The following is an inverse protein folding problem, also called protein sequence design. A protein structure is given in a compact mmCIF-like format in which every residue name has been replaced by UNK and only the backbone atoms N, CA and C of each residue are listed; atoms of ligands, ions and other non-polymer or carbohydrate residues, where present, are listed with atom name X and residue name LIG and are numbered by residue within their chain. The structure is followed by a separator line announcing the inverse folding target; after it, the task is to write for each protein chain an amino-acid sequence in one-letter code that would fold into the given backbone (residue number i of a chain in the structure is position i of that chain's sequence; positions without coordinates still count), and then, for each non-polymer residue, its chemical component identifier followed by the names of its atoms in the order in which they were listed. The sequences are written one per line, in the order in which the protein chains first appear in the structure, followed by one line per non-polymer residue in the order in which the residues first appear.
data_IF_714661155971
#
_entry.id   IF_714661155971
#
_cell.length_a   1.000
_cell.length_b   1.000
_cell.length_c   1.000
_cell.angle_alpha   90.00
_cell.angle_beta   90.00
_cell.angle_gamma   90.00
#
_symmetry.space_group_name_H-M   'P 1'
#
loop_
_entity.id
_entity.type
_entity.pdbx_description
1 polymer ?
#
# COMPACT_ATOMS: atom_id res chain seq x y z
N UNK A 1 39.32 39.04 44.72
CA UNK A 1 40.44 38.38 44.74
C UNK A 1 40.40 36.88 44.14
N UNK A 2 40.92 36.44 43.53
CA UNK A 2 41.70 35.07 42.75
C UNK A 2 40.53 34.52 41.52
N UNK A 3 40.75 35.15 40.39
CA UNK A 3 41.76 34.52 39.32
C UNK A 3 41.54 32.87 39.20
N UNK A 4 41.09 31.95 38.33
CA UNK A 4 41.60 30.91 38.05
C UNK A 4 41.57 30.67 36.56
N UNK A 5 42.08 30.80 35.19
CA UNK A 5 42.37 30.00 34.32
C UNK A 5 42.96 28.81 33.90
N UNK A 6 42.35 27.33 33.25
CA UNK A 6 43.42 26.39 32.96
C UNK A 6 42.19 26.13 31.56
N UNK A 7 42.45 26.50 29.96
CA UNK A 7 44.02 26.03 29.44
C UNK A 7 44.02 24.17 29.47
N UNK A 8 43.72 24.20 27.75
CA UNK A 8 44.45 23.20 26.84
C UNK A 8 45.06 22.34 27.75
N UNK A 9 44.44 20.84 27.20
CA UNK A 9 45.40 19.71 26.37
C UNK A 9 44.56 18.97 24.86
N UNK A 10 45.35 19.39 24.31
CA UNK A 10 45.55 18.96 23.02
C UNK A 10 45.73 17.06 23.33
N UNK A 11 44.99 16.40 22.10
CA UNK A 11 44.95 15.05 22.20
C UNK A 11 44.98 14.52 20.50
N UNK A 12 46.00 14.82 19.92
CA UNK A 12 46.38 13.95 18.93
C UNK A 12 46.85 12.34 18.97
N UNK A 13 45.96 11.57 18.17
CA UNK A 13 46.44 9.93 18.19
C UNK A 13 45.93 9.69 16.99
N UNK A 14 46.46 9.45 15.71
CA UNK A 14 47.11 8.14 15.25
C UNK A 14 45.54 7.76 14.49
N UNK A 15 45.76 7.32 13.41
CA UNK A 15 44.75 6.80 12.57
C UNK A 15 45.14 5.20 12.56
N UNK A 16 44.54 4.71 12.24
CA UNK A 16 44.32 3.00 11.86
C UNK A 16 43.77 3.28 10.08
N UNK A 17 44.18 2.90 9.45
CA UNK A 17 43.96 2.37 7.91
C UNK A 17 43.84 1.19 8.21
N UNK A 18 42.97 -0.08 7.98
CA UNK A 18 42.42 -0.77 7.64
C UNK A 18 42.51 -1.32 6.54
N UNK A 19 43.14 -2.38 5.75
CA UNK A 19 43.43 -2.87 4.42
C UNK A 19 42.64 -3.90 3.88
N UNK A 20 42.46 -3.65 3.00
CA UNK A 20 41.81 -4.65 1.69
C UNK A 20 42.79 -5.83 1.32
N UNK A 21 41.72 -6.81 2.05
CA UNK A 21 42.14 -7.96 1.43
C UNK A 21 41.03 -8.50 0.28
N UNK A 22 41.80 -8.35 -0.88
CA UNK A 22 41.60 -8.99 -2.19
C UNK A 22 41.84 -10.22 -1.92
N UNK A 23 41.19 -11.22 -2.31
CA UNK A 23 41.59 -12.44 -2.54
C UNK A 23 41.81 -12.78 -3.76
N UNK A 24 42.62 -13.63 -4.25
CA UNK A 24 43.13 -13.92 -5.33
C UNK A 24 42.71 -15.70 -5.72
N UNK A 25 42.64 -15.76 -7.68
CA UNK A 25 42.00 -16.29 -8.31
C UNK A 25 41.63 -16.04 -10.05
N UNK A 26 41.91 -15.29 -10.45
CA UNK A 26 42.86 -15.66 -11.73
C UNK A 26 41.54 -17.10 -12.32
N UNK A 27 40.96 -16.31 -13.62
CA UNK A 27 41.89 -17.01 -14.95
C UNK A 27 40.80 -16.10 -15.62
N UNK A 28 41.24 -15.84 -17.26
CA UNK A 28 40.73 -14.66 -17.97
C UNK A 28 39.95 -14.96 -19.35
N UNK A 29 39.16 -13.94 -19.67
CA UNK A 29 39.09 -14.24 -21.00
C UNK A 29 38.98 -12.80 -22.11
N UNK A 30 40.32 -12.19 -22.60
CA UNK A 30 40.33 -11.19 -23.67
C UNK A 30 39.18 -11.43 -24.42
N UNK A 31 39.02 -10.55 -25.22
CA UNK A 31 39.38 -9.71 -25.97
C UNK A 31 38.51 -8.77 -26.61
N UNK A 32 39.05 -7.22 -26.72
CA UNK A 32 39.19 -6.71 -27.76
C UNK A 32 37.55 -6.09 -28.32
N UNK A 33 37.69 -4.53 -28.36
CA UNK A 33 38.56 -3.72 -29.25
C UNK A 33 37.57 -2.01 -28.81
N UNK A 34 38.49 -1.75 -28.25
CA UNK A 34 38.08 -0.28 -28.64
C UNK A 34 37.26 0.70 -29.90
N UNK A 35 36.52 1.41 -30.12
CA UNK A 35 36.70 2.46 -30.86
C UNK A 35 36.03 3.87 -30.71
N UNK A 36 36.29 5.00 -30.82
CA UNK A 36 36.16 5.89 -30.27
C UNK A 36 35.53 6.79 -31.31
N UNK A 37 34.44 7.89 -30.64
CA UNK A 37 33.76 9.35 -31.60
C UNK A 37 33.59 8.95 -33.44
N UNK A 38 32.50 9.21 -33.41
CA UNK A 38 31.68 10.37 -34.27
C UNK A 38 30.35 11.02 -33.63
N UNK A 39 30.21 12.18 -33.86
CA UNK A 39 29.96 13.48 -33.66
C UNK A 39 29.16 13.30 -35.21
N UNK A 40 27.63 12.87 -34.63
CA UNK A 40 26.68 13.39 -35.91
C UNK A 40 25.60 14.37 -35.67
N UNK A 41 26.17 15.58 -35.80
CA UNK A 41 24.64 16.20 -35.96
C UNK A 41 23.86 15.62 -36.91
N UNK A 42 22.81 15.68 -36.65
CA UNK A 42 21.78 15.47 -37.73
C UNK A 42 20.68 16.36 -37.45
N UNK A 43 21.14 17.46 -38.50
CA UNK A 43 19.65 18.66 -38.43
C UNK A 43 18.64 17.34 -39.55
N UNK A 44 16.96 17.04 -38.88
CA UNK A 44 16.38 16.50 -39.39
C UNK A 44 14.67 18.02 -39.11
N UNK A 45 15.17 18.69 -40.18
CA UNK A 45 14.12 19.60 -40.25
C UNK A 45 12.59 18.66 -41.36
N UNK A 46 11.84 19.09 -41.27
CA UNK A 46 10.62 18.87 -42.08
C UNK A 46 9.83 17.83 -42.88
N UNK A 47 9.91 17.21 -42.64
CA UNK A 47 8.59 16.72 -43.39
C UNK A 47 7.17 16.11 -42.58
N UNK A 48 6.23 16.95 -42.09
CA UNK A 48 4.98 16.91 -42.22
C UNK A 48 4.27 15.82 -43.30
N UNK A 49 3.32 14.97 -43.09
CA UNK A 49 2.06 14.68 -44.27
C UNK A 49 2.54 12.99 -44.76
N UNK A 50 2.40 12.41 -43.73
CA UNK A 50 2.14 10.58 -44.41
C UNK A 50 2.11 9.93 -42.91
N UNK A 51 1.27 10.33 -42.19
CA UNK A 51 0.66 9.20 -41.11
C UNK A 51 -0.87 9.70 -40.80
N UNK A 52 -1.31 10.69 -41.33
CA UNK A 52 -3.02 10.52 -41.55
C UNK A 52 -3.59 9.69 -42.55
N UNK A 53 -2.93 8.89 -43.18
CA UNK A 53 -4.25 8.19 -44.32
C UNK A 53 -3.98 6.70 -44.54
N UNK A 54 -3.83 6.49 -42.86
CA UNK A 54 -3.73 4.78 -42.60
C UNK A 54 -4.87 4.86 -41.92
N UNK A 55 -5.49 5.57 -41.13
CA UNK A 55 -6.29 5.87 -39.97
C UNK A 55 -7.47 5.67 -40.52
N UNK A 56 -7.75 6.59 -41.47
CA UNK A 56 -8.85 7.11 -41.88
C UNK A 56 -9.66 6.10 -42.40
N UNK A 57 -8.92 5.11 -43.28
CA UNK A 57 -9.73 4.07 -44.04
C UNK A 57 -9.96 3.29 -43.02
N UNK A 58 -9.56 2.61 -42.17
CA UNK A 58 -9.63 1.88 -40.78
C UNK A 58 -10.70 2.04 -40.08
N UNK A 59 -11.30 3.40 -39.87
CA UNK A 59 -12.16 3.76 -39.07
C UNK A 59 -13.23 3.61 -40.31
N UNK A 60 -13.66 3.66 -41.35
CA UNK A 60 -14.54 3.71 -42.28
C UNK A 60 -14.81 2.23 -42.54
N UNK A 61 -14.31 0.95 -42.44
CA UNK A 61 -14.46 0.02 -42.16
C UNK A 61 -15.43 -0.64 -40.94
N UNK A 62 -14.79 -0.07 -39.85
CA UNK A 62 -15.48 -0.60 -39.08
C UNK A 62 -17.11 0.13 -39.01
N UNK A 63 -17.50 1.28 -39.71
CA UNK A 63 -18.61 1.76 -39.40
C UNK A 63 -19.39 1.35 -40.11
N UNK A 64 -19.32 0.49 -41.03
CA UNK A 64 -20.12 -0.40 -42.03
C UNK A 64 -20.81 -1.74 -41.74
N UNK A 65 -19.74 -2.06 -40.80
CA UNK A 65 -20.19 -3.65 -40.20
C UNK A 65 -21.15 -3.12 -39.08
N UNK A 66 -21.12 -2.12 -38.30
CA UNK A 66 -22.03 -1.18 -37.07
C UNK A 66 -23.78 -1.43 -37.50
N UNK A 67 -24.00 -1.14 -38.73
CA UNK A 67 -25.00 -0.74 -39.45
C UNK A 67 -26.32 -1.45 -39.73
N UNK A 68 -26.08 -2.70 -39.32
CA UNK A 68 -26.91 -4.02 -39.43
C UNK A 68 -27.60 -4.74 -38.50
N UNK A 69 -28.15 -3.86 -37.30
CA UNK A 69 -28.93 -4.82 -36.15
C UNK A 69 -30.11 -3.55 -35.47
N UNK A 70 -30.65 -3.06 -36.54
CA UNK A 70 -31.78 -2.15 -35.84
C UNK A 70 -33.07 -2.53 -37.20
N UNK A 71 -33.18 -4.41 -36.46
CA UNK A 71 -34.64 -4.75 -36.90
C UNK A 71 -35.63 -4.50 -35.57
N UNK A 72 -36.40 -3.75 -35.22
CA UNK A 72 -38.09 -3.42 -34.98
C UNK A 72 -38.31 -4.75 -33.80
N UNK A 73 -38.26 -5.08 -32.94
CA UNK A 73 -38.85 -6.32 -32.06
C UNK A 73 -40.18 -4.90 -31.74
N UNK A 74 -41.19 -5.32 -32.47
CA UNK A 74 -42.71 -4.85 -32.39
C UNK A 74 -43.08 -5.79 -30.85
N UNK A 75 -43.58 -4.55 -29.92
CA UNK A 75 -44.99 -5.07 -29.02
C UNK A 75 -45.82 -5.85 -29.45
N UNK A 76 -45.57 -7.05 -28.73
CA UNK A 76 -46.94 -8.40 -28.23
C UNK A 76 -46.80 -8.06 -26.89
N UNK A 77 -48.17 -7.38 -26.66
CA UNK A 77 -48.73 -7.78 -25.44
C UNK A 77 -48.83 -8.92 -25.20
N UNK A 78 -48.69 -9.43 -24.27
CA UNK A 78 -49.36 -11.01 -23.67
C UNK A 78 -49.25 -10.76 -22.39
N UNK A 79 -50.32 -9.86 -21.69
CA UNK A 79 -50.19 -10.84 -20.21
C UNK A 79 -49.97 -12.04 -19.64
N UNK A 80 -48.49 -11.75 -18.65
CA UNK A 80 -48.16 -12.92 -17.90
C UNK A 80 -48.31 -12.43 -16.31
N UNK A 81 -48.51 -12.36 -15.51
CA UNK A 81 -48.12 -12.26 -14.41
C UNK A 81 -46.58 -11.65 -13.82
N UNK A 82 -46.68 -10.07 -13.27
CA UNK A 82 -45.91 -9.75 -12.29
C UNK A 82 -45.71 -10.68 -11.13
N UNK A 83 -44.29 -11.26 -10.51
CA UNK A 83 -43.78 -11.34 -9.89
C UNK A 83 -42.54 -12.13 -9.49
N UNK A 84 -41.24 -12.23 -10.77
CA UNK A 84 -40.31 -12.88 -10.41
C UNK A 84 -38.74 -11.94 -10.22
N UNK A 85 -38.33 -12.05 -8.94
CA UNK A 85 -37.19 -11.11 -8.99
C UNK A 85 -35.64 -11.29 -10.01
N UNK A 86 -36.10 -10.77 -11.22
CA UNK A 86 -34.68 -10.85 -11.89
C UNK A 86 -33.14 -10.73 -11.25
N UNK A 87 -32.86 -9.88 -9.84
CA UNK A 87 -32.34 -9.33 -9.41
C UNK A 87 -31.48 -10.15 -8.25
N UNK A 88 -31.89 -11.26 -8.18
CA UNK A 88 -31.58 -12.68 -7.09
C UNK A 88 -30.42 -12.95 -7.69
N UNK A 89 -30.66 -12.98 -8.85
CA UNK A 89 -28.95 -14.15 -9.62
C UNK A 89 -27.66 -13.53 -9.42
N UNK A 90 -27.75 -11.83 -9.85
CA UNK A 90 -26.30 -11.22 -9.93
C UNK A 90 -25.94 -11.21 -8.26
N UNK A 91 -26.67 -11.19 -7.30
CA UNK A 91 -25.98 -10.77 -6.18
C UNK A 91 -25.36 -11.80 -5.83
N UNK A 92 -25.99 -12.86 -5.83
CA UNK A 92 -25.57 -14.49 -5.89
C UNK A 92 -23.94 -14.63 -6.73
N UNK A 93 -23.85 -14.71 -7.56
CA UNK A 93 -22.80 -14.41 -9.03
C UNK A 93 -21.68 -13.57 -8.50
N UNK A 94 -22.39 -12.43 -7.47
CA UNK A 94 -20.84 -11.44 -7.14
C UNK A 94 -20.58 -11.94 -5.85
N UNK A 95 -20.90 -12.61 -4.87
CA UNK A 95 -20.68 -13.52 -4.07
C UNK A 95 -19.80 -14.61 -4.22
N UNK A 96 -20.46 -15.16 -4.75
CA UNK A 96 -19.53 -16.75 -5.45
C UNK A 96 -18.26 -15.78 -6.32
N UNK A 97 -17.99 -14.86 -6.66
CA UNK A 97 -16.63 -14.27 -7.20
C UNK A 97 -15.86 -13.89 -6.02
N UNK A 98 -16.87 -13.37 -5.11
CA UNK A 98 -15.66 -12.74 -3.79
C UNK A 98 -15.42 -13.90 -3.17
N UNK A 99 -16.17 -15.06 -3.12
CA UNK A 99 -16.08 -16.32 -2.36
C UNK A 99 -14.00 -16.85 -2.93
N UNK A 100 -13.85 -16.58 -3.85
CA UNK A 100 -13.19 -17.01 -5.07
C UNK A 100 -11.73 -16.59 -4.36
N UNK A 101 -10.65 -17.26 -3.61
CA UNK A 101 -9.72 -17.42 -3.61
C UNK A 101 -8.79 -16.85 -4.04
N UNK A 102 -8.64 -16.59 -5.66
CA UNK A 102 -7.89 -15.81 -6.52
C UNK A 102 -8.75 -14.57 -6.31
N UNK A 103 -9.67 -14.05 -6.50
CA UNK A 103 -9.82 -12.68 -6.48
C UNK A 103 -9.73 -11.96 -4.77
N UNK A 104 -10.09 -12.88 -3.91
CA UNK A 104 -9.58 -12.18 -2.45
C UNK A 104 -8.04 -12.24 -2.23
N UNK A 105 -7.13 -12.99 -3.04
CA UNK A 105 -5.65 -12.69 -3.00
C UNK A 105 -5.18 -11.64 -3.70
N UNK A 106 -5.75 -11.32 -4.63
CA UNK A 106 -5.61 -10.46 -5.59
C UNK A 106 -6.27 -8.97 -5.03
N UNK A 107 -7.39 -8.82 -4.44
CA UNK A 107 -7.43 -7.26 -4.11
C UNK A 107 -7.34 -7.14 -3.23
N UNK A 108 -6.86 -8.01 -2.03
CA UNK A 108 -6.13 -7.29 -1.06
C UNK A 108 -4.66 -6.94 -1.46
N UNK A 109 -3.67 -7.71 -2.41
CA UNK A 109 -2.75 -7.20 -2.54
C UNK A 109 -2.95 -5.79 -3.41
N UNK A 110 -3.95 -5.25 -4.33
CA UNK A 110 -4.25 -4.26 -4.97
C UNK A 110 -4.67 -3.04 -3.83
N UNK A 111 -5.10 -3.29 -2.75
CA UNK A 111 -5.26 -2.20 -1.66
C UNK A 111 -4.46 -2.43 -0.86
N UNK A 112 -3.24 -2.99 -0.96
CA UNK A 112 -2.02 -3.25 -0.21
C UNK A 112 -1.17 -2.12 -0.90
N UNK A 113 -1.12 -2.51 -2.39
CA UNK A 113 -0.04 -1.76 -2.89
C UNK A 113 -0.59 0.08 -3.41
N UNK A 114 -2.14 0.19 -3.04
CA UNK A 114 -2.51 1.21 -3.08
C UNK A 114 -2.53 1.83 -2.24
N UNK A 115 -2.42 1.57 -0.63
CA UNK A 115 -2.33 1.82 0.79
C UNK A 115 -0.37 2.37 0.89
N UNK A 116 0.61 1.70 0.37
CA UNK A 116 2.11 2.09 0.03
C UNK A 116 1.74 3.10 -0.68
N UNK A 117 1.30 3.44 -1.91
CA UNK A 117 1.40 4.23 -3.09
C UNK A 117 0.24 5.86 -1.87
N UNK A 118 -0.48 6.12 -1.61
CA UNK A 118 -1.06 6.92 -0.88
C UNK A 118 -0.15 7.79 0.29
N UNK A 119 0.97 6.49 1.22
CA UNK A 119 1.33 7.09 1.93
C UNK A 119 2.87 7.47 0.87
N UNK A 120 3.28 6.83 0.58
CA UNK A 120 4.24 7.64 -0.29
C UNK A 120 4.02 8.91 -1.21
N UNK A 121 2.84 9.40 -1.75
CA UNK A 121 2.50 10.35 -2.42
C UNK A 121 2.31 11.23 -0.93
N UNK A 122 1.67 11.32 -0.09
CA UNK A 122 1.89 11.96 1.03
C UNK A 122 3.58 12.15 1.83
N UNK A 123 4.37 11.58 1.26
CA UNK A 123 5.72 11.41 2.04
C UNK A 123 6.22 12.54 0.65
N UNK A 124 6.09 13.16 -0.22
CA UNK A 124 6.05 13.57 -1.65
C UNK A 124 7.01 12.67 -2.81
N UNK A 125 6.79 11.18 -1.97
CA UNK A 125 7.95 10.55 -3.25
C UNK A 125 7.15 10.05 -4.50
N UNK A 126 6.72 10.68 -5.34
CA UNK A 126 5.84 10.54 -6.81
C UNK A 126 6.63 9.08 -7.44
N UNK A 127 8.32 9.03 -7.77
CA UNK A 127 8.28 7.82 -8.36
C UNK A 127 7.65 6.29 -7.70
N UNK A 128 7.80 6.00 -6.57
CA UNK A 128 6.89 5.46 -5.41
C UNK A 128 5.67 5.57 -5.44
N UNK A 129 5.21 6.05 -5.29
CA UNK A 129 3.45 6.52 -5.79
C UNK A 129 3.08 5.66 -6.99
N UNK A 130 3.71 6.28 -8.16
CA UNK A 130 3.42 5.64 -9.66
C UNK A 130 3.93 4.48 -9.62
N UNK A 131 4.67 4.04 -9.15
CA UNK A 131 5.26 2.57 -9.04
C UNK A 131 4.57 1.90 -8.37
N UNK A 132 4.15 2.00 -7.24
CA UNK A 132 2.71 1.31 -6.49
C UNK A 132 1.44 1.13 -7.41
N UNK A 133 1.34 2.55 -7.88
CA UNK A 133 0.00 2.61 -8.30
C UNK A 133 -0.10 1.66 -9.57
N UNK A 134 0.73 1.48 -10.50
CA UNK A 134 1.08 0.20 -10.88
C UNK A 134 0.74 -1.14 -10.80
N UNK A 135 1.78 -1.62 -9.62
CA UNK A 135 1.53 -2.34 -9.41
C UNK A 135 0.02 -2.80 -8.70
N UNK A 136 -1.01 -1.76 -8.28
CA UNK A 136 -2.04 -2.16 -7.45
C UNK A 136 -2.75 -2.20 -8.98
N UNK A 137 -2.95 -1.40 -9.90
CA UNK A 137 -3.51 -1.78 -11.30
C UNK A 137 -3.71 -3.17 -12.43
N UNK A 138 -2.32 -3.46 -11.74
CA UNK A 138 -1.93 -5.21 -12.26
C UNK A 138 -2.47 -5.69 -11.44
N UNK A 139 -2.46 -6.04 -9.74
CA UNK A 139 -3.08 -7.02 -8.76
C UNK A 139 -4.94 -6.32 -9.16
N UNK A 140 -5.42 -5.48 -9.23
CA UNK A 140 -6.83 -4.97 -9.66
C UNK A 140 -7.10 -5.75 -10.88
N UNK A 141 -6.74 -5.69 -12.32
CA UNK A 141 -6.47 -6.62 -13.28
C UNK A 141 -6.86 -7.64 -12.96
N UNK A 142 -5.91 -8.74 -12.43
CA UNK A 142 -6.00 -9.96 -12.15
C UNK A 142 -7.07 -10.31 -11.49
N UNK A 143 -7.70 -9.87 -10.00
CA UNK A 143 -8.77 -10.30 -9.39
C UNK A 143 -10.09 -9.66 -10.73
N UNK A 144 -9.96 -8.11 -11.69
CA UNK A 144 -11.11 -8.58 -12.85
C UNK A 144 -11.12 -9.68 -13.82
N UNK A 145 -10.04 -10.66 -13.81
CA UNK A 145 -10.15 -11.92 -14.24
C UNK A 145 -11.04 -12.85 -13.68
N UNK A 146 -10.84 -12.72 -12.24
CA UNK A 146 -12.16 -13.80 -11.25
C UNK A 146 -13.65 -13.62 -11.54
N UNK A 147 -13.94 -12.29 -12.36
CA UNK A 147 -15.43 -11.66 -12.23
C UNK A 147 -15.76 -10.45 -12.47
N UNK A 148 -16.04 -9.86 -12.78
CA UNK A 148 -17.03 -8.68 -12.82
C UNK A 148 -17.59 -7.87 -11.54
N UNK A 149 -16.83 -7.23 -10.78
CA UNK A 149 -17.68 -6.81 -9.26
C UNK A 149 -17.89 -5.35 -9.35
N UNK A 150 -18.87 -4.77 -9.17
CA UNK A 150 -19.15 -3.28 -8.76
C UNK A 150 -17.57 -3.11 -7.72
N UNK A 151 -17.73 -1.43 -7.94
CA UNK A 151 -16.77 -1.51 -6.98
C UNK A 151 -15.24 -1.42 -7.55
N UNK A 152 -14.95 -2.73 -7.91
CA UNK A 152 -13.81 -2.96 -8.73
C UNK A 152 -13.33 -2.48 -9.68
N UNK A 153 -14.40 -2.41 -11.14
CA UNK A 153 -13.68 -1.08 -12.23
C UNK A 153 -13.87 0.16 -12.00
N UNK A 154 -14.81 0.61 -10.78
CA UNK A 154 -14.29 2.25 -10.51
C UNK A 154 -12.92 2.40 -10.12
N UNK A 155 -12.07 1.58 -9.07
CA UNK A 155 -11.46 1.47 -8.53
C UNK A 155 -10.03 1.34 -9.44
N UNK A 156 -10.48 0.59 -10.42
CA UNK A 156 -9.17 0.57 -11.69
C UNK A 156 -8.99 1.40 -12.53
N UNK A 157 -10.75 2.39 -12.54
CA UNK A 157 -10.89 3.72 -13.72
C UNK A 157 -9.83 4.73 -12.81
N UNK A 158 -10.12 4.85 -11.73
CA UNK A 158 -9.57 5.90 -10.66
C UNK A 158 -7.72 5.78 -11.02
N UNK A 159 -7.24 4.32 -10.61
CA UNK A 159 -5.88 4.06 -11.07
C UNK A 159 -5.45 4.32 -11.71
N UNK A 160 -6.07 4.01 -13.12
CA UNK A 160 -5.52 4.81 -14.59
C UNK A 160 -5.25 5.94 -14.83
N UNK A 161 -6.52 6.74 -14.17
CA UNK A 161 -6.52 8.38 -14.03
C UNK A 161 -5.45 8.93 -13.50
N UNK A 162 -5.05 8.34 -11.97
CA UNK A 162 -3.85 8.77 -11.41
C UNK A 162 -2.75 8.51 -12.28
N UNK A 163 -2.42 7.54 -12.96
CA UNK A 163 -1.56 7.00 -13.61
C UNK A 163 -1.33 8.14 -15.29
N UNK A 164 -2.44 8.74 -15.39
CA UNK A 164 -2.72 9.57 -16.41
C UNK A 164 -2.26 11.24 -16.10
N UNK A 165 -2.34 11.27 -15.32
CA UNK A 165 -2.58 13.02 -14.52
C UNK A 165 -0.90 13.22 -15.72
N UNK A 166 -1.23 14.68 -15.85
CA UNK A 166 -0.32 15.41 -16.67
C UNK A 166 1.02 15.92 -15.64
N UNK A 167 2.75 15.37 -16.24
CA UNK A 167 3.57 15.63 -15.35
C UNK A 167 3.24 17.10 -14.69
N UNK A 168 3.40 17.69 -14.07
CA UNK A 168 3.15 18.70 -13.13
C UNK A 168 1.67 18.72 -12.42
N UNK A 169 1.33 17.98 -12.57
CA UNK A 169 -0.49 17.86 -11.57
C UNK A 169 0.25 17.74 -9.71
N UNK A 170 -0.37 18.45 -9.18
CA UNK A 170 -0.20 18.31 -7.70
C UNK A 170 -0.14 16.81 -6.94
N UNK A 171 0.85 16.53 -6.43
CA UNK A 171 0.84 15.22 -6.04
C UNK A 171 -0.02 15.14 -5.26
N UNK A 172 -0.73 15.97 -4.51
CA UNK A 172 -1.80 15.98 -2.96
C UNK A 172 -3.06 15.09 -4.35
N UNK A 173 -2.98 15.80 -5.56
CA UNK A 173 -4.53 15.28 -6.27
C UNK A 173 -4.56 13.75 -6.73
N UNK A 174 -3.08 12.92 -7.46
CA UNK A 174 -2.52 12.01 -7.55
C UNK A 174 -2.93 11.32 -6.33
N UNK A 175 -2.37 11.75 -5.05
CA UNK A 175 -2.71 11.15 -3.71
C UNK A 175 -4.04 10.67 -3.78
N UNK A 176 -5.00 11.46 -3.93
CA UNK A 176 -6.31 11.90 -3.69
C UNK A 176 -7.31 10.39 -4.21
N UNK A 177 -6.67 10.70 -5.61
CA UNK A 177 -6.97 9.49 -6.45
C UNK A 177 -6.79 8.37 -6.07
N UNK A 178 -5.50 8.13 -5.90
CA UNK A 178 -5.30 6.72 -5.44
C UNK A 178 -5.91 6.27 -4.20
N UNK A 179 -6.33 7.08 -3.26
CA UNK A 179 -6.56 7.13 -2.09
C UNK A 179 -8.64 6.69 -2.35
N UNK A 180 -9.11 7.69 -3.14
CA UNK A 180 -10.54 7.10 -3.66
C UNK A 180 -10.73 5.77 -4.53
N UNK A 181 -9.46 5.39 -5.11
CA UNK A 181 -9.43 3.91 -6.04
C UNK A 181 -9.07 2.99 -4.60
N UNK A 182 -8.26 3.37 -3.43
CA UNK A 182 -8.21 1.95 -2.49
C UNK A 182 -9.42 2.29 -1.67
N UNK A 183 -10.41 2.97 -1.30
CA UNK A 183 -11.66 3.05 -0.74
C UNK A 183 -12.77 1.96 -1.74
N UNK A 184 -12.85 2.13 -3.03
CA UNK A 184 -13.29 1.47 -4.13
C UNK A 184 -13.07 -0.37 -4.15
N UNK A 185 -11.41 -0.47 -4.23
CA UNK A 185 -10.66 -1.60 -4.10
C UNK A 185 -11.67 -2.25 -3.03
N UNK A 186 -10.94 -1.86 -1.69
CA UNK A 186 -11.81 -1.73 -0.21
C UNK A 186 -13.18 -2.28 -0.27
N UNK A 187 -13.99 -1.92 -0.86
CA UNK A 187 -15.68 -1.91 -1.11
C UNK A 187 -15.37 -3.05 -1.75
N UNK A 188 -14.97 -3.11 -2.84
CA UNK A 188 -14.58 -4.38 -3.80
C UNK A 188 -14.16 -6.13 -3.30
N UNK A 189 -13.59 -6.14 -1.95
CA UNK A 189 -13.01 -7.06 -1.68
C UNK A 189 -14.04 -7.32 -0.38
N UNK A 190 -14.38 -6.08 -0.02
CA UNK A 190 -15.29 -6.04 1.68
C UNK A 190 -14.49 -5.98 2.36
N UNK A 191 -13.26 -5.38 1.96
CA UNK A 191 -12.30 -5.28 3.43
C UNK A 191 -12.48 -4.19 3.59
N UNK A 192 -12.64 -4.12 5.21
CA UNK A 192 -13.29 -2.67 6.15
C UNK A 192 -12.23 -1.93 5.73
N UNK A 193 -12.13 -1.10 5.09
CA UNK A 193 -11.17 0.04 4.55
C UNK A 193 -10.90 1.11 6.42
N UNK A 194 -10.07 1.23 7.10
CA UNK A 194 -10.07 1.84 8.30
C UNK A 194 -9.60 3.30 7.51
N UNK A 195 -10.93 3.80 7.63
CA UNK A 195 -10.64 5.11 6.95
C UNK A 195 -9.66 6.23 8.19
N UNK A 196 -8.43 6.30 8.01
CA UNK A 196 -7.48 6.94 8.71
C UNK A 196 -7.38 8.43 8.51
N UNK A 197 -8.87 9.30 8.19
CA UNK A 197 -8.57 10.64 7.93
C UNK A 197 -9.94 11.17 8.65
N UNK A 198 -10.96 10.04 8.79
CA UNK A 198 -12.59 10.22 9.15
C UNK A 198 -12.92 10.08 10.94
N UNK A 199 -11.84 10.11 11.62
CA UNK A 199 -12.27 10.36 12.96
C UNK A 199 -11.30 11.84 13.23
N UNK A 200 -11.48 12.74 12.55
CA UNK A 200 -11.46 14.23 12.41
C UNK A 200 -12.99 15.09 12.79
N UNK A 201 -13.63 15.03 12.39
CA UNK A 201 -14.76 15.79 12.59
C UNK A 201 -16.07 15.90 13.51
N UNK A 202 -16.29 15.01 14.11
CA UNK A 202 -17.61 14.85 15.33
C UNK A 202 -17.00 14.32 16.61
N UNK A 203 -16.26 15.10 17.23
CA UNK A 203 -16.67 14.81 18.95
C UNK A 203 -15.71 16.23 19.53
N UNK A 204 -16.46 17.20 19.43
CA UNK A 204 -16.03 18.81 20.34
C UNK A 204 -15.12 18.15 21.66
N UNK A 205 -14.03 18.12 21.65
CA UNK A 205 -14.19 17.51 23.41
C UNK A 205 -12.48 17.72 23.44
N UNK A 206 -11.79 18.99 23.60
CA UNK A 206 -10.78 19.29 23.88
C UNK A 206 -9.53 17.89 24.51
N UNK A 207 -8.71 17.87 23.85
CA UNK A 207 -7.63 18.07 24.17
C UNK A 207 -6.20 17.51 23.35
N UNK A 208 -5.05 17.95 23.08
CA UNK A 208 -4.14 17.73 21.86
C UNK A 208 -4.11 16.65 21.70
N UNK A 209 -3.63 16.04 20.74
CA UNK A 209 -2.10 15.75 20.23
C UNK A 209 -1.49 14.38 19.89
N UNK A 210 -0.97 13.71 18.94
CA UNK A 210 -0.45 12.83 18.58
C UNK A 210 -0.89 11.33 19.30
N UNK A 211 -1.49 10.22 19.08
CA UNK A 211 -2.25 9.16 18.95
C UNK A 211 -3.16 8.23 18.02
N UNK A 212 -2.52 8.03 16.49
CA UNK A 212 -3.16 6.78 16.08
C UNK A 212 -3.38 5.75 16.58
N UNK A 213 -4.24 5.19 17.10
CA UNK A 213 -4.52 3.85 17.02
C UNK A 213 -3.79 3.55 18.76
N UNK A 214 -3.46 4.41 19.13
CA UNK A 214 -2.36 3.76 20.52
C UNK A 214 -4.16 3.76 21.69
N UNK A 215 -4.26 2.46 22.61
CA UNK A 215 -4.96 2.01 23.48
C UNK A 215 -3.95 1.71 24.82
N UNK A 216 -4.54 2.49 25.67
CA UNK A 216 -4.03 2.20 26.95
C UNK A 216 -4.57 0.79 27.39
N UNK A 217 -4.14 -0.25 28.19
CA UNK A 217 -4.32 -1.22 28.64
C UNK A 217 -3.98 -1.86 30.34
N UNK A 218 -4.80 -1.95 30.66
CA UNK A 218 -4.35 -2.30 32.30
C UNK A 218 -4.57 -3.30 32.40
N UNK A 219 -3.63 -4.45 32.82
CA UNK A 219 -4.03 -5.96 33.60
C UNK A 219 -2.43 -6.62 33.69
N UNK A 220 -2.49 -7.63 34.22
CA UNK A 220 -1.53 -8.63 34.27
C UNK A 220 -0.68 -8.94 33.41
N UNK A 221 0.46 -9.04 33.59
CA UNK A 221 1.59 -9.95 32.62
C UNK A 221 1.29 -11.31 33.18
N UNK A 222 1.16 -11.72 31.98
CA UNK A 222 1.73 -13.47 31.82
C UNK A 222 2.69 -13.80 31.06
N UNK A 223 3.00 -14.50 31.95
CA UNK A 223 4.98 -15.11 31.11
C UNK A 223 4.41 -16.58 30.40
N UNK A 224 4.30 -16.63 28.88
CA UNK A 224 4.81 -17.79 27.94
C UNK A 224 6.15 -17.80 28.31
N UNK A 225 5.99 -18.81 29.21
CA UNK A 225 7.85 -19.96 29.68
C UNK A 225 7.85 -20.95 28.31
N UNK A 226 7.03 -21.41 27.20
CA UNK A 226 6.58 -22.16 26.14
C UNK A 226 7.51 -21.47 24.80
N UNK A 227 7.09 -20.46 24.35
CA UNK A 227 7.54 -19.61 23.40
C UNK A 227 8.68 -18.51 23.52
N UNK A 228 9.24 -18.35 24.38
CA UNK A 228 10.40 -17.82 24.91
C UNK A 228 11.78 -18.05 24.34
N UNK A 229 11.75 -19.30 23.91
CA UNK A 229 12.88 -20.43 22.97
C UNK A 229 13.06 -20.77 21.57
N UNK A 230 12.24 -19.64 20.83
CA UNK A 230 11.98 -20.01 19.05
C UNK A 230 12.44 -18.93 18.55
N UNK A 231 12.10 -17.52 18.83
CA UNK A 231 12.55 -16.62 18.21
C UNK A 231 13.04 -15.24 18.92
N UNK A 232 13.75 -15.49 20.15
CA UNK A 232 13.94 -14.09 20.39
C UNK A 232 13.34 -13.10 20.99
N UNK A 233 12.60 -13.09 20.53
CA UNK A 233 11.25 -12.19 21.26
C UNK A 233 10.78 -12.47 22.79
N UNK A 234 10.63 -11.82 23.97
CA UNK A 234 9.63 -11.37 24.66
C UNK A 234 8.44 -11.51 24.44
N UNK A 235 7.98 -12.42 23.95
CA UNK A 235 6.45 -13.00 24.07
C UNK A 235 5.43 -12.81 25.53
N UNK A 236 4.69 -12.02 25.50
CA UNK A 236 3.54 -12.25 26.28
C UNK A 236 2.29 -12.15 26.71
N UNK A 237 1.73 -12.37 27.16
CA UNK A 237 -0.22 -12.05 27.39
C UNK A 237 -0.50 -11.24 28.46
N UNK A 238 -0.98 -9.96 27.80
CA UNK A 238 -1.84 -9.20 29.04
C UNK A 238 -3.17 -9.20 29.41
N UNK A 239 -3.37 -10.11 30.45
CA UNK A 239 -4.60 -9.82 31.04
C UNK A 239 -5.38 -8.68 31.74
N UNK A 240 -6.36 -8.45 30.85
CA UNK A 240 -7.14 -7.09 31.24
C UNK A 240 -8.58 -7.76 32.43
N UNK A 241 -8.83 -6.02 33.04
CA UNK A 241 -9.82 -6.85 34.25
C UNK A 241 -10.95 -7.57 34.11
N UNK A 242 -11.16 -7.36 32.74
CA UNK A 242 -12.71 -8.24 32.61
C UNK A 242 -12.26 -10.33 31.90
N UNK A 243 -10.45 -10.37 32.10
CA UNK A 243 -9.84 -11.56 32.09
C UNK A 243 -9.70 -11.49 30.92
N UNK A 244 -9.67 -10.85 29.94
CA UNK A 244 -9.25 -11.06 28.75
C UNK A 244 -7.79 -11.17 28.57
N UNK A 245 -7.59 -12.26 28.10
CA UNK A 245 -5.52 -12.12 26.99
C UNK A 245 -5.24 -11.64 26.01
N UNK A 246 -4.58 -10.54 26.18
CA UNK A 246 -4.00 -9.97 25.03
C UNK A 246 -2.26 -10.26 24.65
N UNK A 247 -2.37 -10.66 23.62
CA UNK A 247 -0.77 -11.09 23.13
C UNK A 247 -0.60 -9.66 23.03
N UNK A 248 0.80 -10.07 23.53
CA UNK A 248 1.49 -8.15 23.35
C UNK A 248 3.27 -9.19 23.20
N UNK A 249 4.32 -8.22 22.42
CA UNK A 249 5.26 -8.24 22.29
C UNK A 249 6.28 -7.13 22.89
N UNK A 250 7.16 -7.55 23.86
CA UNK A 250 7.98 -6.48 24.34
C UNK A 250 9.47 -6.66 23.52
N UNK A 251 10.20 -5.26 23.30
CA UNK A 251 11.54 -5.13 23.21
C UNK A 251 12.16 -6.04 23.91
N UNK A 252 13.45 -6.49 24.19
CA UNK A 252 14.63 -6.60 24.98
C UNK A 252 14.57 -6.00 26.13
N UNK A 253 14.77 -4.34 26.33
CA UNK A 253 14.98 -3.43 26.98
C UNK A 253 13.67 -3.67 27.96
N UNK A 254 12.70 -3.79 27.47
CA UNK A 254 11.55 -4.18 28.18
C UNK A 254 11.40 -5.00 29.18
N UNK A 255 11.10 -6.11 28.26
CA UNK A 255 11.33 -7.40 29.15
C UNK A 255 12.62 -7.26 30.18
N UNK A 256 13.31 -6.89 30.39
CA UNK A 256 14.40 -7.00 31.49
C UNK A 256 14.18 -6.42 32.47
N UNK A 257 12.93 -5.33 32.85
CA UNK A 257 12.33 -4.55 33.83
C UNK A 257 10.92 -5.51 34.04
N UNK A 258 10.10 -6.30 33.28
CA UNK A 258 9.13 -6.89 33.56
C UNK A 258 8.95 -8.12 33.82
N UNK A 259 8.22 -8.44 34.98
CA UNK A 259 8.11 -10.33 35.01
C UNK A 259 6.61 -10.55 35.14
N UNK A 260 6.52 -12.29 34.61
CA UNK A 260 5.09 -12.40 34.75
C UNK A 260 4.49 -12.38 36.41
N UNK A 261 3.11 -11.95 36.42
CA UNK A 261 2.56 -11.40 37.45
C UNK A 261 2.75 -9.80 38.08
N UNK A 262 3.15 -9.17 37.06
CA UNK A 262 3.56 -7.79 37.12
C UNK A 262 1.90 -6.75 36.73
N UNK A 263 1.88 -5.91 37.12
CA UNK A 263 0.34 -5.14 37.20
C UNK A 263 1.37 -4.04 36.27
N UNK A 264 0.54 -4.13 35.20
CA UNK A 264 1.53 -2.87 34.68
C UNK A 264 0.10 -1.61 33.25
N UNK A 265 0.45 -0.58 33.30
CA UNK A 265 -0.24 0.16 32.21
C UNK A 265 0.60 -0.04 31.03
N UNK A 266 -0.08 -0.86 29.57
CA UNK A 266 0.59 -1.13 28.74
C UNK A 266 -0.01 0.12 26.98
N UNK A 267 0.54 1.23 27.08
CA UNK A 267 0.50 1.99 25.38
C UNK A 267 0.66 0.41 24.29
N UNK A 268 -0.74 0.35 23.85
CA UNK A 268 -0.49 -0.97 22.36
C UNK A 268 -0.60 0.01 21.42
N UNK A 269 0.08 -0.02 19.96
CA UNK A 269 -0.85 0.07 18.77
C UNK A 269 -1.71 -0.64 18.59
N UNK A 270 -2.01 -0.26 16.67
CA UNK A 270 -3.06 -0.71 16.42
C UNK A 270 -2.69 -2.84 15.86
N UNK A 271 -1.59 -2.93 16.15
CA UNK A 271 -0.45 -4.05 15.13
C UNK A 271 -0.49 -5.18 16.77
N UNK A 272 -0.89 -4.46 17.83
CA UNK A 272 -0.33 -5.26 18.99
C UNK A 272 1.40 -4.94 19.88
N UNK A 273 1.87 -4.18 18.91
CA UNK A 273 3.27 -3.84 19.95
C UNK A 273 3.29 -2.58 20.65
N UNK A 274 3.95 -2.91 21.88
CA UNK A 274 3.32 -2.23 22.94
C UNK A 274 4.62 -0.67 22.73
N UNK A 275 4.21 0.19 22.52
CA UNK A 275 5.03 1.50 22.93
C UNK A 275 5.37 1.96 23.86
N UNK A 276 4.78 2.06 25.03
CA UNK A 276 5.02 1.80 26.49
C UNK A 276 4.62 1.33 27.76
N UNK A 277 5.11 0.49 29.04
CA UNK A 277 4.67 0.07 29.88
C UNK A 277 5.37 0.23 31.03
N UNK A 278 4.46 0.68 31.80
CA UNK A 278 4.46 1.58 33.16
C UNK A 278 4.17 0.29 34.44
N UNK A 279 4.66 -0.36 35.15
CA UNK A 279 4.63 -1.15 36.52
C UNK A 279 3.80 -0.21 37.30
N UNK A 280 2.62 -0.49 37.91
CA UNK A 280 1.62 -0.02 38.57
C UNK A 280 2.36 -0.45 39.93
N UNK A 281 2.40 0.57 40.77
CA UNK A 281 3.04 0.37 41.87
C UNK A 281 2.29 -0.15 43.37
#
# INVERSE_FOLDING_TARGET
MAKRRMSLLSGQSSGIRKPCRKAPGSRPCTWIRSACRRKQYFHIAVKENIMTTRYVLSLCTALVVGGACVAVSAHALGDADQNAPITMKSDQSIRLIRENAFFDRHIDKAVKHAAVAEVAGSQGKGPDLIRHTQLSLDQAREAQRAGNVPGLNEGIVALRETLNLPQGTSLEDATASVRDARIKLAQAGGIRTVDNRMAGTAAGGMHAQYGRGTRTVKGELIGDEVSSRKEGGNHYFLRDQAGKDLPITLTEDMGRHMRSGDKVEAQIDADGLVLAIAKEQ
#
